data_IF_412691873953
#
_entry.id   IF_412691873953
#
_cell.length_a   1.000
_cell.length_b   1.000
_cell.length_c   1.000
_cell.angle_alpha   90.00
_cell.angle_beta   90.00
_cell.angle_gamma   90.00
#
_symmetry.space_group_name_H-M   'P 1'
#
loop_
_entity.id
_entity.type
_entity.pdbx_description
1 polymer ?
#
# COMPACT_ATOMS: atom_id res chain seq x y z
N UNK A 1 -21.77 9.15 -2.20
CA UNK A 1 -22.13 7.58 -2.83
C UNK A 1 -23.22 7.31 -2.38
N UNK A 2 -24.01 6.09 -2.79
CA UNK A 2 -24.71 4.98 -2.28
C UNK A 2 -23.96 4.04 -1.72
N UNK A 3 -23.93 4.05 -0.15
CA UNK A 3 -23.33 2.68 0.83
C UNK A 3 -23.66 1.66 0.63
N UNK A 4 -24.49 1.41 -0.86
CA UNK A 4 -24.92 0.06 -0.77
C UNK A 4 -23.73 -0.90 -0.92
N UNK A 5 -23.56 -2.09 -0.87
CA UNK A 5 -22.93 -3.07 -0.19
C UNK A 5 -22.45 -3.77 -1.64
N UNK A 6 -23.61 -3.88 -2.31
CA UNK A 6 -23.39 -4.48 -3.83
C UNK A 6 -23.26 -3.53 -5.03
N UNK A 7 -22.98 -2.27 -4.55
CA UNK A 7 -22.54 -1.11 -5.46
C UNK A 7 -21.06 -1.39 -5.29
N UNK A 8 -20.44 -1.27 -4.23
CA UNK A 8 -19.26 -1.25 -3.75
C UNK A 8 -18.62 -2.21 -4.42
N UNK A 9 -19.12 -3.73 -4.23
CA UNK A 9 -18.55 -4.82 -5.11
C UNK A 9 -18.38 -4.83 -6.58
N UNK A 10 -19.53 -4.12 -6.81
CA UNK A 10 -19.63 -4.15 -8.46
C UNK A 10 -18.87 -3.03 -9.00
N UNK A 11 -18.68 -1.67 -8.83
CA UNK A 11 -17.49 -1.16 -8.80
C UNK A 11 -15.96 -1.11 -8.59
N UNK A 12 -16.16 -2.26 -7.20
CA UNK A 12 -14.41 -2.61 -7.26
C UNK A 12 -14.01 -3.48 -8.52
N UNK A 13 -15.19 -4.29 -8.83
CA UNK A 13 -14.51 -5.47 -10.03
C UNK A 13 -14.73 -4.95 -10.93
N UNK A 14 -15.46 -3.69 -11.76
CA UNK A 14 -15.08 -2.90 -12.57
C UNK A 14 -14.04 -2.41 -12.85
N UNK A 15 -13.12 -1.92 -11.38
CA UNK A 15 -11.77 -1.00 -11.55
C UNK A 15 -10.66 -2.61 -12.36
N UNK A 16 -11.29 -3.85 -10.98
CA UNK A 16 -10.18 -4.60 -11.46
C UNK A 16 -10.20 -5.46 -12.81
N UNK A 17 -10.91 -5.51 -13.11
CA UNK A 17 -11.34 -5.21 -14.68
C UNK A 17 -10.57 -4.86 -15.51
N UNK A 18 -10.24 -3.41 -14.97
CA UNK A 18 -10.11 -2.64 -16.21
C UNK A 18 -8.39 -2.75 -15.52
N UNK A 19 -7.88 -3.07 -14.97
CA UNK A 19 -6.57 -2.96 -14.41
C UNK A 19 -6.03 -4.28 -14.61
N UNK A 20 -6.96 -5.24 -15.15
CA UNK A 20 -6.21 -6.68 -15.19
C UNK A 20 -4.82 -7.06 -16.08
N UNK A 21 -4.62 -6.03 -17.43
CA UNK A 21 -3.40 -6.43 -18.43
C UNK A 21 -2.26 -6.28 -17.38
N UNK A 22 -2.62 -5.01 -16.41
CA UNK A 22 -1.17 -4.42 -15.68
C UNK A 22 -1.37 -5.89 -14.87
N UNK A 23 -2.23 -6.49 -14.14
CA UNK A 23 -2.18 -7.91 -12.74
C UNK A 23 -1.51 -8.41 -13.79
N UNK A 24 -1.52 -8.88 -14.77
CA UNK A 24 -0.76 -9.69 -15.63
C UNK A 24 0.21 -9.46 -15.73
N UNK A 25 0.70 -8.36 -16.29
CA UNK A 25 2.23 -8.15 -16.66
C UNK A 25 3.05 -7.87 -14.81
N UNK A 26 2.04 -7.42 -13.78
CA UNK A 26 3.23 -7.77 -12.46
C UNK A 26 3.31 -9.37 -12.23
N UNK A 27 2.33 -9.98 -12.38
CA UNK A 27 2.39 -11.64 -12.28
C UNK A 27 3.32 -12.22 -12.88
N UNK A 28 3.62 -12.12 -14.31
CA UNK A 28 5.25 -12.31 -15.27
C UNK A 28 5.93 -11.71 -14.50
N UNK A 29 6.07 -10.52 -14.22
CA UNK A 29 7.51 -9.74 -12.99
C UNK A 29 7.88 -10.85 -11.63
N UNK A 30 6.64 -11.40 -11.05
CA UNK A 30 6.74 -12.34 -10.06
C UNK A 30 7.72 -13.38 -10.78
N UNK A 31 6.95 -14.40 -11.42
CA UNK A 31 7.27 -15.47 -11.82
C UNK A 31 9.18 -14.97 -12.28
N UNK A 32 9.09 -14.11 -12.84
CA UNK A 32 11.04 -13.86 -13.23
C UNK A 32 11.89 -13.82 -12.01
N UNK A 33 11.46 -13.35 -10.88
CA UNK A 33 11.92 -13.05 -9.83
C UNK A 33 12.29 -14.48 -8.59
N UNK A 34 11.00 -15.11 -9.12
CA UNK A 34 11.05 -16.71 -8.30
C UNK A 34 11.53 -17.90 -9.04
N UNK A 35 11.95 -17.32 -10.42
CA UNK A 35 12.35 -17.98 -11.38
C UNK A 35 12.25 -19.35 -11.41
N UNK A 36 10.69 -19.14 -11.85
CA UNK A 36 9.57 -20.62 -11.62
C UNK A 36 10.34 -21.05 -13.58
N UNK A 37 10.25 -22.21 -13.22
CA UNK A 37 11.02 -22.72 -14.73
C UNK A 37 9.71 -22.87 -15.68
N UNK A 38 9.67 -22.05 -16.76
CA UNK A 38 8.41 -22.34 -17.54
C UNK A 38 8.65 -22.98 -18.85
N UNK A 39 10.09 -23.76 -19.06
CA UNK A 39 10.53 -24.63 -19.56
C UNK A 39 10.70 -26.30 -19.31
N UNK A 40 10.14 -26.36 -18.46
CA UNK A 40 10.27 -27.86 -17.38
C UNK A 40 9.70 -28.67 -18.04
N UNK A 41 10.05 -29.89 -18.86
CA UNK A 41 9.98 -30.71 -19.88
C UNK A 41 10.18 -32.27 -19.16
N UNK A 42 9.02 -32.69 -18.64
CA UNK A 42 9.27 -34.08 -18.43
C UNK A 42 10.38 -35.40 -18.58
N UNK A 43 11.82 -35.12 -18.04
CA UNK A 43 12.67 -35.83 -18.62
C UNK A 43 13.57 -35.38 -19.47
N UNK A 44 13.65 -33.70 -19.12
CA UNK A 44 14.78 -32.84 -19.83
C UNK A 44 15.48 -32.39 -19.54
N UNK A 45 16.68 -32.10 -19.17
CA UNK A 45 17.51 -31.28 -18.19
C UNK A 45 17.23 -29.52 -18.45
N UNK A 46 16.34 -28.69 -17.80
CA UNK A 46 16.12 -27.27 -17.46
C UNK A 46 16.96 -26.88 -16.83
N UNK A 47 17.81 -25.79 -16.90
CA UNK A 47 18.50 -25.13 -16.15
C UNK A 47 17.60 -23.19 -16.38
N UNK A 48 17.77 -22.87 -14.83
CA UNK A 48 17.33 -21.46 -14.60
C UNK A 48 18.13 -20.93 -13.93
N UNK A 49 19.33 -19.78 -14.81
CA UNK A 49 19.94 -19.09 -14.21
C UNK A 49 19.90 -17.74 -12.97
N UNK A 50 20.44 -18.05 -12.04
CA UNK A 50 19.84 -17.23 -10.70
C UNK A 50 20.18 -15.76 -10.73
N UNK A 51 20.55 -15.26 -12.45
CA UNK A 51 21.05 -13.82 -12.22
C UNK A 51 19.27 -13.06 -11.99
N UNK A 52 18.71 -12.98 -12.31
CA UNK A 52 17.53 -12.32 -12.07
C UNK A 52 16.73 -11.77 -10.31
N UNK A 53 17.08 -12.62 -9.76
CA UNK A 53 16.90 -13.25 -8.35
C UNK A 53 18.44 -12.31 -7.50
N UNK A 54 19.38 -12.60 -8.05
CA UNK A 54 20.86 -11.79 -7.46
C UNK A 54 20.56 -10.59 -7.96
N UNK A 55 20.04 -9.59 -8.91
CA UNK A 55 20.50 -8.48 -9.28
C UNK A 55 18.66 -7.51 -8.40
N UNK A 56 18.03 -8.43 -8.36
CA UNK A 56 16.87 -7.68 -7.87
C UNK A 56 17.16 -7.51 -6.08
N UNK A 57 17.72 -8.75 -5.41
CA UNK A 57 18.17 -8.55 -4.26
C UNK A 57 19.65 -7.27 -3.74
N UNK A 58 20.33 -7.51 -4.74
CA UNK A 58 21.68 -6.02 -5.10
C UNK A 58 20.98 -5.12 -5.06
N UNK A 59 20.10 -4.75 -5.69
CA UNK A 59 19.30 -3.31 -5.89
C UNK A 59 18.61 -2.92 -4.92
N UNK A 60 17.99 -4.02 -4.79
CA UNK A 60 17.11 -4.06 -3.14
C UNK A 60 18.20 -3.63 -2.03
N UNK A 61 19.70 -4.07 -1.80
CA UNK A 61 19.75 -4.02 -1.02
C UNK A 61 20.86 -2.78 -0.67
N UNK A 62 21.18 -1.66 -2.17
CA UNK A 62 21.66 -0.81 -2.63
C UNK A 62 21.00 0.15 -2.28
N UNK A 63 19.58 0.59 -2.42
CA UNK A 63 17.94 1.13 -2.20
C UNK A 63 17.67 1.70 -0.84
N UNK A 64 17.92 0.34 -0.13
CA UNK A 64 17.73 0.23 1.27
C UNK A 64 18.32 0.78 2.70
N UNK A 65 18.68 2.07 2.06
CA UNK A 65 19.37 3.13 2.43
C UNK A 65 18.48 3.98 3.77
N UNK A 66 18.83 4.49 4.43
CA UNK A 66 18.20 5.36 5.47
C UNK A 66 18.01 6.90 4.79
N UNK A 67 16.90 7.31 3.83
CA UNK A 67 16.49 8.41 3.23
C UNK A 67 15.88 9.59 4.30
N UNK A 68 16.51 10.10 4.48
CA UNK A 68 16.76 11.87 5.81
C UNK A 68 14.97 12.38 5.26
N UNK A 69 13.92 12.01 5.90
CA UNK A 69 12.66 12.63 5.72
C UNK A 69 12.77 14.19 5.80
N UNK A 70 12.96 15.13 5.06
CA UNK A 70 13.10 16.40 4.65
C UNK A 70 11.85 17.06 3.73
N UNK A 71 11.04 18.01 4.27
CA UNK A 71 10.30 18.50 3.15
C UNK A 71 11.41 19.60 2.37
N UNK A 72 11.60 19.16 1.17
CA UNK A 72 12.52 20.40 0.74
C UNK A 72 11.71 21.99 0.48
N UNK A 73 12.71 22.60 1.32
CA UNK A 73 12.28 23.98 1.45
C UNK A 73 12.86 24.71 0.10
N UNK A 74 11.60 25.21 -1.01
CA UNK A 74 12.60 26.14 -2.13
C UNK A 74 12.28 27.96 -1.07
N UNK A 75 13.44 27.92 -0.70
CA UNK A 75 13.37 29.36 -1.13
C UNK A 75 12.70 30.14 -0.10
N UNK A 76 12.26 30.22 1.13
CA UNK A 76 11.59 30.67 1.98
C UNK A 76 12.58 31.44 2.49
N UNK A 77 12.46 32.65 2.27
CA UNK A 77 13.04 33.85 3.00
C UNK A 77 12.68 34.05 4.58
N UNK A 78 10.97 33.93 4.65
CA UNK A 78 10.62 34.15 6.30
C UNK A 78 10.75 32.89 6.97
N UNK A 79 11.71 33.56 8.49
CA UNK A 79 12.20 33.09 8.90
C UNK A 79 11.09 31.95 9.90
N UNK A 80 9.70 32.43 9.72
CA UNK A 80 8.60 31.78 10.45
C UNK A 80 8.25 30.51 9.86
N UNK A 81 8.17 30.77 8.18
CA UNK A 81 8.06 29.38 7.49
C UNK A 81 9.09 28.32 8.11
N UNK A 82 10.31 28.91 7.63
CA UNK A 82 11.49 28.06 7.96
C UNK A 82 11.50 27.02 9.39
N UNK A 83 11.20 27.94 10.65
CA UNK A 83 10.94 26.94 12.08
C UNK A 83 9.40 26.48 11.56
N UNK A 84 8.49 26.97 11.70
CA UNK A 84 6.89 25.92 11.30
C UNK A 84 7.49 24.49 10.50
N UNK A 85 8.09 24.64 9.50
CA UNK A 85 9.12 23.42 8.39
C UNK A 85 9.50 22.80 9.54
N UNK A 86 10.69 23.72 9.84
CA UNK A 86 11.63 22.63 10.99
C UNK A 86 10.54 21.27 12.07
N UNK A 87 9.64 22.44 12.83
CA UNK A 87 8.83 21.28 13.43
C UNK A 87 8.18 20.31 12.46
N UNK A 88 7.97 20.16 11.79
CA UNK A 88 6.98 19.55 11.04
C UNK A 88 7.60 18.26 10.53
N UNK A 89 9.40 18.87 10.29
CA UNK A 89 9.89 17.99 9.80
C UNK A 89 10.67 17.00 11.02
N UNK A 90 10.71 17.51 12.12
CA UNK A 90 11.07 16.78 13.16
C UNK A 90 9.65 15.68 13.98
N UNK A 91 8.20 16.20 13.22
CA UNK A 91 7.02 15.84 13.88
C UNK A 91 7.23 14.38 12.98
N UNK A 92 7.47 14.64 11.44
CA UNK A 92 7.40 13.52 10.69
C UNK A 92 8.94 12.56 10.85
N UNK A 93 9.84 12.84 11.04
CA UNK A 93 10.65 11.71 11.92
C UNK A 93 10.58 10.95 12.60
N UNK A 94 9.88 11.63 13.80
CA UNK A 94 9.29 10.87 14.67
C UNK A 94 8.42 10.09 14.69
N UNK A 95 7.22 10.52 14.14
CA UNK A 95 6.32 9.61 13.39
C UNK A 95 6.43 8.47 12.44
N UNK A 96 7.52 8.63 11.57
CA UNK A 96 7.63 7.90 10.76
C UNK A 96 8.77 6.30 11.52
N UNK A 97 9.19 7.13 12.39
CA UNK A 97 10.17 6.27 13.03
C UNK A 97 9.13 5.07 14.27
N UNK A 98 7.93 5.86 14.59
CA UNK A 98 6.86 5.02 15.64
C UNK A 98 6.30 3.68 14.08
N UNK A 99 5.98 4.28 13.32
CA UNK A 99 5.59 3.64 12.25
C UNK A 99 6.22 2.25 11.12
N UNK A 100 7.12 2.65 11.55
CA UNK A 100 8.34 1.48 11.24
C UNK A 100 8.73 0.40 12.24
N UNK A 101 8.42 1.19 13.51
CA UNK A 101 8.99 0.33 14.64
C UNK A 101 7.26 -1.14 15.08
N UNK A 102 6.07 -0.05 14.29
CA UNK A 102 5.06 -1.03 14.55
C UNK A 102 4.71 -2.06 13.44
N UNK A 103 5.20 -1.63 12.09
CA UNK A 103 5.33 -2.67 11.33
C UNK A 103 6.30 -3.64 11.18
N UNK A 104 7.19 -3.20 12.36
CA UNK A 104 8.09 -4.43 12.45
C UNK A 104 8.31 -5.25 12.71
N UNK A 105 6.78 -4.93 14.18
CA UNK A 105 6.19 -5.88 15.42
C UNK A 105 5.31 -7.17 14.46
N UNK A 106 4.49 -6.75 13.37
CA UNK A 106 3.80 -7.13 12.79
C UNK A 106 4.74 -7.84 11.38
N UNK A 107 5.94 -7.49 10.99
CA UNK A 107 6.61 -8.09 9.87
C UNK A 107 7.87 -8.24 10.44
N UNK A 108 8.42 -8.82 10.91
CA UNK A 108 9.75 -9.10 11.83
C UNK A 108 10.61 -9.04 10.59
N UNK A 109 10.34 -9.64 9.53
CA UNK A 109 11.28 -9.92 8.81
C UNK A 109 12.00 -8.66 7.84
N UNK A 110 10.92 -7.98 7.32
CA UNK A 110 11.25 -7.19 6.38
C UNK A 110 11.25 -5.36 7.00
N UNK A 111 12.12 -4.73 7.05
CA UNK A 111 11.29 -3.36 6.97
C UNK A 111 10.63 -2.46 5.88
N UNK A 112 9.72 -1.67 6.62
CA UNK A 112 8.52 -0.96 6.07
C UNK A 112 9.24 -0.35 4.88
N UNK A 113 10.19 0.08 4.60
CA UNK A 113 11.11 0.20 3.43
C UNK A 113 11.16 -0.45 2.70
N UNK A 114 12.06 -1.54 3.04
CA UNK A 114 12.54 -2.70 2.03
C UNK A 114 11.22 -3.24 1.57
N UNK A 115 10.39 -3.43 2.05
CA UNK A 115 9.05 -3.90 1.72
C UNK A 115 8.36 -2.69 0.25
N UNK A 116 8.43 -1.89 0.51
CA UNK A 116 8.12 -0.70 -0.63
C UNK A 116 8.71 -0.90 -1.45
N UNK A 117 10.27 -0.65 -1.81
CA UNK A 117 11.25 -0.79 -2.33
C UNK A 117 10.98 -2.39 -3.08
N UNK A 118 11.34 -3.40 -2.15
CA UNK A 118 10.87 -4.53 -3.16
C UNK A 118 9.41 -4.25 -3.92
N UNK A 119 8.19 -3.73 -3.82
CA UNK A 119 7.56 -3.72 -4.81
C UNK A 119 7.59 -2.28 -5.75
N UNK A 120 8.20 -1.74 -5.27
CA UNK A 120 8.71 -0.82 -6.22
C UNK A 120 9.33 -1.16 -7.90
N UNK A 121 10.75 -2.57 -7.00
CA UNK A 121 11.22 -3.04 -8.10
C UNK A 121 10.36 -4.20 -8.26
N UNK A 122 9.79 -4.99 -8.19
CA UNK A 122 8.82 -5.85 -8.67
C UNK A 122 8.01 -5.47 -9.77
N UNK A 123 6.96 -4.73 -9.57
CA UNK A 123 6.29 -3.96 -10.07
C UNK A 123 6.20 -2.96 -11.12
N UNK A 124 7.37 -2.29 -10.41
CA UNK A 124 7.23 -0.40 -11.10
C UNK A 124 6.30 0.53 -10.70
N UNK A 125 5.13 -0.47 -9.74
CA UNK A 125 4.70 0.48 -8.88
C UNK A 125 4.53 0.84 -7.14
N UNK A 126 3.78 1.34 -6.48
CA UNK A 126 3.74 1.10 -5.09
C UNK A 126 2.18 1.77 -4.54
N UNK A 127 2.07 0.91 -3.91
CA UNK A 127 0.88 1.34 -3.38
C UNK A 127 0.71 1.15 -1.38
N UNK A 128 0.52 2.96 -1.10
CA UNK A 128 1.16 2.46 0.31
C UNK A 128 -0.33 3.51 1.25
N UNK A 129 -0.87 2.60 1.95
CA UNK A 129 -1.94 3.08 2.63
C UNK A 129 -1.33 3.96 4.01
N UNK A 130 -1.59 5.27 4.11
CA UNK A 130 -1.22 6.16 5.25
C UNK A 130 -2.49 6.59 5.59
N UNK A 131 -2.56 6.89 7.11
CA UNK A 131 -3.85 7.58 7.46
C UNK A 131 -3.28 8.32 9.21
N UNK A 132 -3.31 9.36 9.40
CA UNK A 132 -3.25 9.68 10.89
C UNK A 132 -4.62 9.65 12.06
N UNK A 133 -4.48 9.10 13.27
CA UNK A 133 -5.93 8.87 13.86
C UNK A 133 -6.20 10.00 14.15
N UNK A 134 -7.89 9.41 14.64
CA UNK A 134 -8.76 10.54 14.98
C UNK A 134 -7.93 11.74 15.44
N UNK A 135 -7.12 11.67 16.53
CA UNK A 135 -7.08 12.32 17.99
C UNK A 135 -5.15 12.39 17.19
N UNK A 136 -4.94 12.78 16.41
CA UNK A 136 -3.74 13.22 15.81
C UNK A 136 -2.48 12.79 16.39
N UNK A 137 -2.70 11.52 17.24
CA UNK A 137 -1.70 11.17 18.09
C UNK A 137 -0.85 10.08 17.15
N UNK A 138 -1.38 9.33 16.36
CA UNK A 138 -0.99 8.49 15.80
C UNK A 138 -0.93 8.36 14.42
N UNK A 139 0.54 8.12 13.54
CA UNK A 139 0.49 7.68 12.16
C UNK A 139 0.50 6.23 11.87
N UNK A 140 -0.32 5.69 10.77
CA UNK A 140 -0.39 4.33 10.65
C UNK A 140 0.13 4.16 9.03
N UNK A 141 1.25 3.57 8.49
CA UNK A 141 0.96 3.21 7.13
C UNK A 141 1.60 1.84 7.03
N UNK A 142 1.64 1.33 6.17
CA UNK A 142 1.31 -0.15 5.23
C UNK A 142 1.43 -0.25 4.17
N UNK A 143 2.58 -0.72 3.46
CA UNK A 143 2.94 -0.87 1.91
C UNK A 143 1.66 -2.28 1.73
N UNK A 144 0.76 -1.94 0.54
CA UNK A 144 0.07 -2.68 -0.11
C UNK A 144 0.71 -3.28 -1.15
N UNK A 145 0.32 -4.43 -1.82
CA UNK A 145 0.71 -5.33 -2.78
C UNK A 145 0.29 -4.32 -4.17
N UNK A 146 0.96 -3.69 -4.94
CA UNK A 146 0.18 -3.07 -6.04
C UNK A 146 -0.35 -4.06 -6.92
N UNK A 147 -0.53 -4.97 -6.97
CA UNK A 147 -1.23 -6.21 -7.31
C UNK A 147 -3.18 -6.08 -7.21
N UNK A 148 -3.10 -5.91 -5.80
CA UNK A 148 -4.60 -5.77 -5.21
C UNK A 148 -4.79 -4.61 -5.09
N UNK A 149 -4.56 -3.79 -6.02
CA UNK A 149 -4.46 -2.37 -5.76
C UNK A 149 -5.17 -1.70 -7.26
N UNK A 150 -6.01 -0.97 -6.76
CA UNK A 150 -7.12 -0.03 -8.33
C UNK A 150 -7.19 0.85 -8.40
N UNK A 151 -6.40 1.66 -8.48
CA UNK A 151 -6.69 3.41 -8.46
C UNK A 151 -7.83 3.71 -9.74
N UNK A 152 -8.32 5.00 -9.74
CA UNK A 152 -8.73 5.52 -10.94
C UNK A 152 -8.85 6.57 -10.80
N UNK A 153 -8.38 7.05 -11.66
CA UNK A 153 -7.82 8.66 -12.07
C UNK A 153 -9.19 9.59 -13.30
N UNK A 154 -9.19 10.25 -12.34
CA UNK A 154 -10.11 11.63 -12.87
C UNK A 154 -9.11 12.60 -14.00
N UNK A 155 -9.44 13.07 -14.99
CA UNK A 155 -8.46 14.16 -15.15
C UNK A 155 -8.61 15.74 -14.61
N UNK A 156 -9.66 15.49 -13.98
CA UNK A 156 -10.23 17.19 -12.86
C UNK A 156 -9.78 16.74 -11.74
N UNK A 157 -9.61 16.03 -11.17
CA UNK A 157 -9.82 15.59 -9.57
C UNK A 157 -8.58 15.13 -9.30
N UNK A 158 -7.95 14.60 -10.27
CA UNK A 158 -7.08 13.32 -9.52
C UNK A 158 -6.99 11.81 -9.12
N UNK A 159 -6.75 11.47 -8.26
CA UNK A 159 -7.22 10.34 -7.78
C UNK A 159 -8.93 10.28 -7.38
N UNK A 160 -9.64 9.71 -7.96
CA UNK A 160 -11.16 9.97 -7.37
C UNK A 160 -11.09 8.64 -6.48
N UNK A 161 -10.74 7.52 -6.74
CA UNK A 161 -11.39 6.14 -6.44
C UNK A 161 -10.37 5.85 -6.21
N UNK A 162 -10.41 4.75 -5.09
CA UNK A 162 -9.38 3.11 -5.15
C UNK A 162 -9.87 1.97 -4.34
N UNK A 163 -9.62 1.06 -5.36
CA UNK A 163 -10.09 -0.05 -4.17
C UNK A 163 -8.82 -0.98 -4.20
N UNK A 164 -8.85 -1.41 -3.10
CA UNK A 164 -7.78 -2.33 -2.39
C UNK A 164 -8.88 -4.36 -2.19
N UNK A 165 -8.19 -4.85 -3.03
CA UNK A 165 -8.84 -6.15 -3.19
C UNK A 165 -8.32 -7.39 -2.87
N UNK A 166 -8.37 -7.76 -1.68
CA UNK A 166 -7.24 -8.90 -1.19
C UNK A 166 -7.53 -9.77 -0.49
N UNK A 167 -7.27 -11.31 -0.91
CA UNK A 167 -7.80 -12.41 0.25
C UNK A 167 -7.47 -12.36 1.28
N UNK A 168 -8.56 -12.86 2.21
CA UNK A 168 -8.01 -12.78 3.82
C UNK A 168 -8.45 -14.63 4.06
N UNK A 169 -7.34 -14.69 5.24
CA UNK A 169 -7.93 -16.26 5.53
C UNK A 169 -8.87 -16.25 6.53
N UNK A 170 -9.35 -17.69 6.99
CA UNK A 170 -11.11 -17.79 7.10
C UNK A 170 -10.47 -17.40 8.85
N UNK A 171 -9.52 -17.62 9.73
CA UNK A 171 -9.13 -17.16 10.78
C UNK A 171 -8.90 -15.37 11.02
N UNK A 172 -8.73 -14.57 10.03
CA UNK A 172 -8.19 -13.47 10.03
C UNK A 172 -9.58 -13.09 9.66
N UNK A 173 -10.73 -13.11 8.71
CA UNK A 173 -11.92 -12.96 8.90
C UNK A 173 -13.09 -13.10 9.58
N UNK A 174 -12.55 -13.80 10.83
CA UNK A 174 -13.40 -14.01 11.81
C UNK A 174 -12.67 -13.30 13.34
N UNK A 175 -11.50 -13.08 13.16
CA UNK A 175 -10.65 -12.06 14.10
C UNK A 175 -11.30 -10.87 13.75
N UNK A 176 -11.47 -10.34 12.05
CA UNK A 176 -11.83 -9.23 11.67
C UNK A 176 -13.53 -8.70 12.14
N UNK A 177 -14.07 -9.45 12.12
CA UNK A 177 -15.29 -10.07 12.14
C UNK A 177 -15.73 -9.52 14.14
N UNK A 178 -14.96 -10.22 14.77
CA UNK A 178 -15.05 -9.96 16.10
C UNK A 178 -14.37 -8.45 16.64
N UNK A 179 -13.47 -7.96 16.06
CA UNK A 179 -12.87 -6.35 16.30
C UNK A 179 -13.78 -5.66 15.94
N UNK A 180 -14.52 -5.67 14.37
CA UNK A 180 -15.51 -4.59 14.16
C UNK A 180 -16.88 -4.47 14.13
N UNK A 181 -17.19 -5.96 14.96
CA UNK A 181 -18.53 -6.16 15.31
C UNK A 181 -19.37 -6.89 13.98
N UNK A 182 -18.95 -7.29 12.95
CA UNK A 182 -19.04 -7.94 11.61
C UNK A 182 -20.31 -9.18 12.24
N UNK A 183 -21.35 -9.21 11.33
CA UNK A 183 -21.72 -10.73 11.09
C UNK A 183 -21.32 -11.37 10.25
N UNK A 184 -20.65 -12.80 10.68
CA UNK A 184 -19.64 -13.64 9.78
C UNK A 184 -20.50 -13.75 8.50
N UNK A 185 -21.72 -13.79 8.32
CA UNK A 185 -22.51 -14.08 6.79
C UNK A 185 -22.07 -12.28 5.52
N UNK A 186 -21.98 -11.40 6.25
CA UNK A 186 -21.40 -10.26 5.74
C UNK A 186 -19.99 -10.57 5.23
N UNK A 187 -19.29 -11.51 5.40
CA UNK A 187 -17.89 -11.52 4.82
C UNK A 187 -17.86 -12.62 3.53
N UNK A 188 -19.18 -13.12 2.94
CA UNK A 188 -19.04 -14.01 1.77
C UNK A 188 -19.25 -12.73 0.58
N UNK A 189 -20.23 -11.75 1.50
CA UNK A 189 -20.14 -10.47 0.22
C UNK A 189 -18.42 -9.11 0.20
N UNK A 190 -17.89 -9.48 1.35
CA UNK A 190 -17.13 -8.45 1.77
C UNK A 190 -15.72 -10.01 1.51
N UNK A 191 -15.14 -9.92 0.27
CA UNK A 191 -13.87 -9.95 0.11
C UNK A 191 -13.26 -8.93 -0.15
N UNK A 192 -12.70 -8.20 1.15
CA UNK A 192 -12.24 -6.94 1.66
C UNK A 192 -12.06 -6.19 0.48
N UNK A 193 -13.17 -5.21 0.17
CA UNK A 193 -13.16 -3.95 -0.57
C UNK A 193 -12.82 -2.88 0.73
N UNK A 194 -11.14 -2.29 0.69
CA UNK A 194 -10.71 -1.27 1.55
C UNK A 194 -11.32 -0.14 0.17
N UNK A 195 -12.79 0.32 0.27
CA UNK A 195 -12.94 2.04 -0.41
C UNK A 195 -12.37 2.44 0.68
N UNK A 196 -11.58 3.29 0.45
CA UNK A 196 -11.33 4.31 0.91
C UNK A 196 -11.57 5.67 -0.53
N UNK A 197 -12.83 6.68 0.05
CA UNK A 197 -12.58 7.78 -0.72
C UNK A 197 -11.15 8.64 -0.33
N UNK A 198 -10.26 8.58 -1.30
CA UNK A 198 -9.51 9.75 -1.27
C UNK A 198 -9.92 11.21 -1.33
N UNK A 199 -10.77 11.42 0.22
CA UNK A 199 -10.88 12.33 0.54
C UNK A 199 -9.70 13.20 1.63
N UNK A 200 -9.02 13.91 0.65
CA UNK A 200 -8.35 15.02 1.71
C UNK A 200 -9.59 15.90 2.30
N UNK A 201 -9.91 15.45 3.45
CA UNK A 201 -11.40 16.05 4.58
C UNK A 201 -10.42 17.01 5.19
N UNK A 202 -9.85 17.90 4.89
CA UNK A 202 -9.75 19.23 5.61
C UNK A 202 -11.04 19.55 5.70
N UNK A 203 -12.09 19.49 6.26
CA UNK A 203 -12.79 21.16 6.67
C UNK A 203 -14.20 19.90 8.27
N UNK A 204 -13.76 21.19 9.26
CA UNK A 204 -14.43 21.58 10.13
C UNK A 204 -16.03 20.93 9.63
N UNK A 205 -16.64 20.74 10.72
CA UNK A 205 -18.33 20.92 10.94
C UNK A 205 -18.22 20.66 12.57
N UNK A 206 -17.72 21.22 13.70
CA UNK A 206 -19.08 22.10 14.40
C UNK A 206 -19.95 20.61 15.03
N UNK A 207 -18.89 20.95 16.30
CA UNK A 207 -19.59 20.33 17.51
C UNK A 207 -20.56 21.66 18.13
N UNK A 208 -21.90 21.54 17.95
CA UNK A 208 -23.03 22.43 19.13
C UNK A 208 -22.24 22.82 20.38
N UNK A 209 -22.40 23.91 20.38
CA UNK A 209 -22.30 25.10 21.59
C UNK A 209 -23.19 26.25 20.89
#
# INVERSE_FOLDING_TARGET
>A
MDRNANTIITRSTELKRFWSPRDDAMRRWYRLIEMIDELKTEKMESFVGNDPRSLFNLVLHLLDTDIPHRIKDYDSIDPEVTTAVASVSRFFRTAWKDVQNNFRRTNPRQSLQRTTLGFMLATGWVAEFAAVTDDGTRCYAEPWNPIDVYPMWDATLGLSEVAHIYRVGSGQATNMCKRNHWMAWQLSAVASICWKECYYTRLLVGRDI
#
